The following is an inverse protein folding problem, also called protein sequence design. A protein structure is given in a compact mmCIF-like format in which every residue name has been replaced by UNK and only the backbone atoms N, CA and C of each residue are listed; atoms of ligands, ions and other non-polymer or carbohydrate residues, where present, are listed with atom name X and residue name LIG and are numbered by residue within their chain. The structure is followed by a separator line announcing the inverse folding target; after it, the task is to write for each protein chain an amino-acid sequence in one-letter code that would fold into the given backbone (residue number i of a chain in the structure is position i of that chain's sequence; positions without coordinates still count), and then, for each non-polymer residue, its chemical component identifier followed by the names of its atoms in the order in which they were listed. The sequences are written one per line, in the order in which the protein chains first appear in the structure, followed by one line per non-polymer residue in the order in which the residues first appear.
data_IF_019575264874
#
_entry.id   IF_019575264874
#
_cell.length_a   1.000
_cell.length_b   1.000
_cell.length_c   1.000
_cell.angle_alpha   90.00
_cell.angle_beta   90.00
_cell.angle_gamma   90.00
#
_symmetry.space_group_name_H-M   'P 1'
#
loop_
_entity.id
_entity.type
_entity.pdbx_description
1 polymer ?
#
# COMPACT_ATOMS: atom_id res chain seq x y z
N UNK A 1 -1.82 18.77 19.58
CA UNK A 1 -2.68 17.80 19.19
C UNK A 1 -2.36 16.72 17.70
N UNK A 2 -0.52 16.83 17.61
CA UNK A 2 -0.08 16.11 16.47
C UNK A 2 -0.77 14.42 16.45
N UNK A 3 -1.03 13.61 17.48
CA UNK A 3 -1.72 12.63 17.39
C UNK A 3 -2.78 12.17 16.56
N UNK A 4 -3.85 12.88 16.42
CA UNK A 4 -4.94 12.91 15.91
C UNK A 4 -4.87 12.87 14.41
N UNK A 5 -4.06 13.61 13.96
CA UNK A 5 -3.38 13.87 11.94
C UNK A 5 -2.67 12.36 11.56
N UNK A 6 -1.88 11.86 12.54
CA UNK A 6 -1.16 10.79 12.75
C UNK A 6 -1.63 9.62 12.51
N UNK A 7 -2.55 9.41 13.67
CA UNK A 7 -3.45 8.08 13.53
C UNK A 7 -4.52 8.00 12.46
N UNK A 8 -4.66 9.42 11.79
CA UNK A 8 -5.66 9.19 10.43
C UNK A 8 -4.72 8.77 9.28
N UNK A 9 -3.59 8.97 9.08
CA UNK A 9 -2.58 8.79 8.62
C UNK A 9 -2.45 6.76 8.25
N UNK A 10 -2.63 6.63 9.65
CA UNK A 10 -2.50 5.15 9.42
C UNK A 10 -3.30 4.35 9.22
N UNK A 11 -4.54 4.71 9.78
CA UNK A 11 -5.76 4.25 9.54
C UNK A 11 -6.02 4.07 7.88
N UNK A 12 -6.11 5.32 6.78
CA UNK A 12 -6.64 5.79 5.55
C UNK A 12 -4.71 4.61 5.25
N UNK A 13 -3.99 4.54 5.27
CA UNK A 13 -2.89 3.60 5.01
C UNK A 13 -3.20 2.22 5.51
N UNK A 14 -3.31 1.73 6.26
CA UNK A 14 -3.84 0.27 6.34
C UNK A 14 -5.01 -0.04 5.56
N UNK A 15 -5.41 0.44 5.41
CA UNK A 15 -7.41 0.30 5.63
C UNK A 15 -7.21 0.62 3.73
N UNK A 16 -6.10 1.31 3.22
CA UNK A 16 -6.20 1.47 2.04
C UNK A 16 -5.36 0.11 1.12
N UNK A 17 -4.42 -0.03 1.56
CA UNK A 17 -3.93 -1.56 1.02
C UNK A 17 -4.73 -2.64 1.54
N UNK A 18 -5.48 -2.46 2.34
CA UNK A 18 -6.48 -3.61 2.68
C UNK A 18 -7.46 -4.27 1.50
N UNK A 19 -8.45 -2.52 1.33
CA UNK A 19 -9.51 -2.54 -0.13
C UNK A 19 -8.84 -2.28 -0.59
N UNK A 20 -7.91 -2.27 -1.11
CA UNK A 20 -7.02 -2.43 -2.80
C UNK A 20 -6.60 -3.65 -3.22
N UNK A 21 -5.89 -4.44 -2.00
CA UNK A 21 -5.81 -5.84 -2.47
C UNK A 21 -7.40 -7.02 -2.13
N UNK A 22 -8.48 -6.54 -1.82
CA UNK A 22 -9.69 -7.72 -1.25
C UNK A 22 -10.26 -7.05 -2.51
N UNK A 23 -10.02 -5.33 -3.01
CA UNK A 23 -11.02 -5.45 -4.76
C UNK A 23 -10.33 -5.72 -5.61
N UNK A 24 -8.99 -5.89 -6.06
CA UNK A 24 -8.27 -6.72 -6.93
C UNK A 24 -8.36 -8.32 -6.78
N UNK A 25 -8.69 -8.74 -6.00
CA UNK A 25 -8.82 -10.32 -5.40
C UNK A 25 -9.95 -10.54 -6.07
N UNK A 26 -11.06 -9.84 -5.80
CA UNK A 26 -12.93 -9.94 -5.91
C UNK A 26 -13.34 -9.66 -7.92
N UNK A 27 -12.18 -8.75 -7.86
CA UNK A 27 -12.87 -8.32 -9.34
C UNK A 27 -11.90 -9.16 -10.02
N UNK A 28 -10.55 -9.81 -9.83
CA UNK A 28 -9.70 -10.88 -10.79
C UNK A 28 -10.26 -11.76 -10.95
N UNK A 29 -11.42 -12.37 -9.85
CA UNK A 29 -11.19 -13.67 -9.42
C UNK A 29 -10.71 -14.71 -9.07
N UNK A 30 -9.81 -14.18 -8.35
CA UNK A 30 -8.32 -14.93 -7.53
C UNK A 30 -8.44 -14.28 -6.29
N UNK A 31 -7.59 -15.74 -5.86
CA UNK A 31 -7.52 -15.29 -4.13
C UNK A 31 -6.40 -14.07 -3.86
N UNK A 32 -5.54 -14.48 -4.96
CA UNK A 32 -4.32 -13.57 -4.46
C UNK A 32 -4.30 -12.95 -5.70
N UNK A 33 -4.21 -11.56 -5.55
CA UNK A 33 -4.61 -10.40 -6.66
C UNK A 33 -3.53 -10.34 -7.70
N UNK A 34 -2.12 -11.02 -7.10
CA UNK A 34 -0.96 -11.07 -8.38
C UNK A 34 -0.86 -11.96 -9.04
N UNK A 35 -1.70 -12.88 -9.00
CA UNK A 35 -2.10 -13.57 -9.94
C UNK A 35 -3.05 -13.51 -10.86
N UNK A 36 -3.54 -12.33 -11.01
CA UNK A 36 -4.54 -11.37 -11.81
C UNK A 36 -3.65 -10.92 -12.47
N UNK A 37 -3.62 -10.24 -14.05
CA UNK A 37 -3.29 -8.90 -14.73
C UNK A 37 -4.35 -7.85 -14.57
N UNK A 38 -5.13 -7.98 -13.80
CA UNK A 38 -5.41 -6.43 -12.73
C UNK A 38 -4.68 -6.28 -12.05
N UNK A 39 -4.23 -6.47 -11.08
CA UNK A 39 -3.20 -5.95 -10.03
C UNK A 39 -2.43 -5.46 -10.73
N UNK A 40 -1.98 -6.15 -11.66
CA UNK A 40 -0.38 -4.94 -12.43
C UNK A 40 -0.50 -4.12 -12.99
N UNK A 41 -2.29 -3.93 -13.91
CA UNK A 41 -2.53 -3.14 -14.78
C UNK A 41 -3.38 -1.68 -13.56
N UNK A 42 -3.74 -2.06 -13.24
CA UNK A 42 -4.85 -1.07 -12.06
C UNK A 42 -4.49 -1.11 -10.84
N UNK A 43 -4.81 -2.26 -9.88
CA UNK A 43 -4.41 -2.31 -8.73
C UNK A 43 -2.93 -1.44 -7.87
N UNK A 44 -1.57 -2.10 -8.47
CA UNK A 44 -0.79 -1.95 -9.06
C UNK A 44 -0.46 -0.21 -8.68
N UNK A 45 -0.85 0.15 -9.77
CA UNK A 45 -0.70 1.86 -10.10
C UNK A 45 -1.31 2.43 -9.13
N UNK A 46 -2.99 1.70 -8.79
CA UNK A 46 -3.43 2.78 -7.54
C UNK A 46 -2.69 2.48 -6.39
N UNK A 47 -1.86 1.90 -5.74
CA UNK A 47 -1.46 1.68 -4.84
C UNK A 47 0.01 2.96 -5.10
N UNK A 48 0.27 2.77 -6.27
CA UNK A 48 1.71 3.81 -6.06
C UNK A 48 1.07 5.22 -6.10
N UNK A 49 -0.51 5.89 -7.07
CA UNK A 49 -1.01 6.53 -6.72
C UNK A 49 -1.79 7.03 -5.42
N UNK A 50 -1.78 6.25 -4.56
CA UNK A 50 -2.10 6.41 -2.93
C UNK A 50 -0.91 6.71 -2.06
N UNK A 51 0.20 5.95 -2.42
CA UNK A 51 1.51 6.37 -1.57
C UNK A 51 1.90 8.07 -1.80
N UNK A 52 1.43 8.43 -3.62
CA UNK A 52 1.92 9.53 -3.53
C UNK A 52 1.07 10.99 -2.85
N UNK A 53 -0.25 10.51 -3.06
CA UNK A 53 -0.81 10.91 -2.08
C UNK A 53 -0.84 10.74 -0.75
N UNK A 54 -0.70 9.80 -0.01
CA UNK A 54 -0.29 9.99 1.53
C UNK A 54 0.82 10.92 1.36
N UNK A 55 1.97 10.66 0.77
CA UNK A 55 3.36 11.20 1.05
C UNK A 55 2.84 12.38 1.16
N UNK A 56 1.78 13.11 0.22
CA UNK A 56 1.66 14.45 0.05
C UNK A 56 1.22 15.25 1.40
N UNK A 57 0.06 14.40 1.48
CA UNK A 57 -0.28 14.79 2.65
C UNK A 57 -0.41 14.73 3.99
N UNK A 58 0.44 13.60 4.17
CA UNK A 58 1.24 13.84 5.15
C UNK A 58 3.13 13.47 5.51
N UNK A 59 3.66 14.22 5.34
CA UNK A 59 4.85 14.58 4.98
C UNK A 59 5.75 14.07 5.21
N UNK A 60 5.49 14.60 6.85
CA UNK A 60 6.42 13.59 8.31
C UNK A 60 6.43 12.32 7.69
N UNK A 61 7.96 12.00 8.19
CA UNK A 61 8.37 10.53 7.56
C UNK A 61 7.54 9.70 6.52
N UNK A 62 7.57 10.11 5.40
CA UNK A 62 6.21 9.59 4.15
C UNK A 62 6.24 8.48 3.87
N UNK A 63 7.24 7.48 4.06
CA UNK A 63 8.12 6.02 3.76
C UNK A 63 6.93 4.93 4.68
N UNK A 64 6.87 5.21 6.47
CA UNK A 64 6.00 4.90 7.29
C UNK A 64 4.41 4.69 6.18
N UNK A 65 3.82 4.92 5.74
CA UNK A 65 2.66 5.44 5.27
C UNK A 65 2.59 4.85 3.65
N UNK A 66 3.77 4.57 3.23
CA UNK A 66 3.86 3.28 1.93
C UNK A 66 4.37 1.83 2.37
N UNK A 67 5.07 2.04 3.62
CA UNK A 67 5.14 0.56 4.10
C UNK A 67 3.56 0.33 4.92
N UNK A 68 2.97 0.79 5.34
CA UNK A 68 1.78 0.50 6.03
C UNK A 68 0.66 0.40 5.03
N UNK A 69 0.76 0.64 3.78
CA UNK A 69 -0.21 0.54 2.16
C UNK A 69 0.46 -0.61 1.69
N UNK A 70 1.44 -1.28 1.77
CA UNK A 70 1.69 -2.47 0.90
C UNK A 70 1.75 -3.25 1.79
N UNK A 71 2.15 -3.16 3.07
CA UNK A 71 2.20 -4.56 4.36
C UNK A 71 1.29 -4.84 4.52
N UNK A 72 0.10 -4.09 4.50
CA UNK A 72 -1.23 -4.48 5.02
C UNK A 72 -2.07 -5.09 4.36
N UNK A 73 -1.24 -5.29 3.00
CA UNK A 73 -1.95 -6.55 2.52
C UNK A 73 -1.52 -7.93 2.53
N UNK A 74 -0.53 -8.01 3.38
CA UNK A 74 0.08 -8.97 3.61
C UNK A 74 -0.96 -9.80 4.96
N UNK A 75 -1.81 -8.87 5.78
CA UNK A 75 -3.07 -9.21 6.25
C UNK A 75 -3.98 -10.03 5.63
N UNK A 76 -4.55 -9.61 4.41
CA UNK A 76 -5.30 -9.82 3.71
C UNK A 76 -5.29 -11.50 3.48
N UNK A 77 -3.94 -11.75 2.85
CA UNK A 77 -3.31 -13.38 2.31
C UNK A 77 -3.29 -13.93 4.01
N UNK A 78 -3.01 -13.38 4.96
CA UNK A 78 -2.92 -14.00 6.05
C UNK A 78 -4.24 -14.68 6.44
N UNK A 79 -6.03 -14.28 6.27
CA UNK A 79 -6.65 -14.48 7.02
C UNK A 79 -7.54 -14.83 5.64
N UNK A 80 -6.87 -14.72 4.16
CA UNK A 80 -7.52 -15.47 3.12
C UNK A 80 -7.71 -16.93 2.78
N UNK A 81 -6.45 -17.53 4.12
CA UNK A 81 -6.43 -18.69 3.65
C UNK A 81 -5.54 -19.68 2.94
N UNK A 82 -4.85 -18.62 1.73
CA UNK A 82 -4.05 -19.41 0.95
C UNK A 82 -2.85 -20.23 1.46
N UNK A 83 -2.84 -20.38 2.75
CA UNK A 83 -1.68 -21.29 3.36
C UNK A 83 -0.72 -20.20 3.89
N UNK A 84 0.38 -21.01 5.11
CA UNK A 84 1.56 -20.23 5.05
C UNK A 84 2.90 -20.33 3.84
N UNK A 85 2.62 -21.32 2.91
CA UNK A 85 3.16 -21.80 1.79
C UNK A 85 3.72 -20.34 0.84
N UNK A 86 3.07 -19.49 0.90
CA UNK A 86 2.57 -18.07 -0.14
C UNK A 86 3.78 -17.12 1.18
N UNK A 87 4.06 -17.11 2.08
CA UNK A 87 4.10 -15.94 2.98
C UNK A 87 5.63 -15.74 2.73
N UNK A 88 6.68 -16.58 2.43
CA UNK A 88 7.86 -15.85 1.95
C UNK A 88 7.86 -14.99 0.77
N UNK A 89 7.58 -15.81 -0.77
CA UNK A 89 6.88 -14.94 -1.19
C UNK A 89 6.62 -13.94 -1.17
N UNK A 90 5.39 -13.75 -0.60
CA UNK A 90 4.79 -12.31 -0.50
C UNK A 90 5.48 -11.27 0.21
N UNK A 91 6.28 -11.88 0.99
CA UNK A 91 7.32 -10.87 1.91
C UNK A 91 8.18 -10.32 0.97
N UNK A 92 8.80 -11.06 0.20
CA UNK A 92 9.85 -10.98 -0.56
C UNK A 92 9.43 -10.04 -2.08
N UNK A 93 7.76 -10.24 -2.37
CA UNK A 93 7.22 -9.13 -3.53
C UNK A 93 6.62 -8.24 -3.00
N UNK A 94 6.52 -8.19 -1.93
CA UNK A 94 5.69 -6.73 -0.87
C UNK A 94 7.02 -5.94 -0.44
N UNK A 95 8.18 -6.51 -0.25
CA UNK A 95 9.57 -5.74 -0.62
C UNK A 95 9.83 -5.01 -1.41
N UNK A 96 9.85 -5.64 -2.73
CA UNK A 96 10.43 -4.79 -3.78
C UNK A 96 9.13 -3.80 -4.67
N UNK A 97 7.73 -4.20 -3.95
CA UNK A 97 6.97 -3.32 -4.27
C UNK A 97 6.66 -2.19 -3.26
N UNK A 98 7.20 -2.14 -2.22
CA UNK A 98 7.18 -1.31 -1.14
C UNK A 98 8.61 0.02 -1.81
N UNK A 99 9.19 -0.52 -2.36
CA UNK A 99 10.82 -0.04 -2.97
C UNK A 99 10.03 1.62 -3.67
N UNK A 100 9.61 1.42 -4.94
CA UNK A 100 8.85 2.17 -5.60
C UNK A 100 7.89 3.02 -5.14
N UNK A 101 6.59 2.69 -4.01
CA UNK A 101 5.75 3.23 -3.35
C UNK A 101 6.35 4.33 -2.25
N UNK A 102 7.59 3.48 -1.63
CA UNK A 102 8.57 4.74 -0.72
C UNK A 102 8.85 5.82 -1.83
N UNK A 103 9.70 5.35 -2.81
CA UNK A 103 9.71 6.44 -3.39
C UNK A 103 9.23 7.41 -3.60
N UNK A 104 7.86 7.25 -4.08
CA UNK A 104 7.23 8.17 -4.62
C UNK A 104 5.91 8.73 -3.75
N UNK A 105 6.08 8.27 -2.12
CA UNK A 105 5.90 8.83 -1.33
C UNK A 105 6.88 9.86 -0.79
N UNK A 106 7.52 9.59 -0.68
CA UNK A 106 8.43 10.76 -0.61
C UNK A 106 8.87 12.10 -1.35
N UNK A 107 8.42 11.84 -2.87
CA UNK A 107 8.04 12.42 -3.96
C UNK A 107 6.90 13.57 -3.36
N UNK A 108 5.79 12.82 -3.03
CA UNK A 108 4.61 13.89 -2.57
C UNK A 108 5.15 14.38 -1.60
N UNK A 109 5.86 14.02 -0.68
CA UNK A 109 5.68 14.64 0.44
C UNK A 109 6.91 16.05 0.33
N UNK A 110 7.99 16.03 -0.99
CA UNK A 110 9.19 17.06 -1.21
C UNK A 110 8.02 17.89 -2.22
N UNK A 111 6.83 17.63 -2.97
CA UNK A 111 6.34 18.32 -3.78
C UNK A 111 5.47 19.07 -2.69
N UNK A 112 4.75 18.82 -1.71
CA UNK A 112 4.32 20.07 -1.04
C UNK A 112 4.95 20.93 -0.10
N UNK A 113 6.33 20.72 0.32
CA UNK A 113 7.47 21.65 0.58
C UNK A 113 7.67 22.66 -0.40
N UNK A 114 7.32 22.88 -1.17
CA UNK A 114 7.73 23.84 -2.33
C UNK A 114 6.46 24.43 -2.92
N UNK A 115 5.62 23.87 -2.34
CA UNK A 115 4.19 24.77 -2.58
C UNK A 115 3.88 25.45 -1.06
N UNK A 116 3.74 25.31 -0.27
CA UNK A 116 3.97 25.56 1.37
C UNK A 116 5.25 26.75 1.72
#
# INVERSE_FOLDING_TARGET
MEGGATGRAYLIAGMGGIILWAATAFLGGRSEPWDSGLYWSVGYPLALVAAVVLGYAFPNRPWRWALLLVYSQLLVLLVSGSGFGMLPLALILLAFLCLPAVALARFGAFARGRTG
#
